data_IF_173182182490
#
_entry.id   IF_173182182490
#
_cell.length_a   1.000
_cell.length_b   1.000
_cell.length_c   1.000
_cell.angle_alpha   90.00
_cell.angle_beta   90.00
_cell.angle_gamma   90.00
#
_symmetry.space_group_name_H-M   'P 1'
#
loop_
_entity.id
_entity.type
_entity.pdbx_description
1 polymer ?
#
# COMPACT_ATOMS: atom_id res chain seq x y z
N UNK A 1 -3.55 -33.17 -12.65
CA UNK A 1 -3.45 -33.00 -11.16
C UNK A 1 -3.23 -32.01 -11.14
N UNK A 2 -4.03 -30.92 -10.81
CA UNK A 2 -4.01 -29.30 -10.19
C UNK A 2 -2.58 -29.48 -8.71
N UNK A 3 -1.44 -29.72 -9.45
CA UNK A 3 -0.36 -28.69 -8.46
C UNK A 3 -1.37 -27.41 -8.15
N UNK A 4 -1.43 -27.65 -6.24
CA UNK A 4 -1.97 -27.14 -5.44
C UNK A 4 -0.39 -26.81 -3.97
N UNK A 5 -0.47 -25.61 -3.67
CA UNK A 5 0.61 -24.95 -3.04
C UNK A 5 -0.24 -24.20 -1.98
N UNK A 6 0.37 -24.05 -0.30
CA UNK A 6 0.08 -23.94 0.90
C UNK A 6 -0.04 -22.36 0.80
N UNK A 7 -0.73 -21.61 1.07
CA UNK A 7 -0.98 -20.18 1.02
C UNK A 7 -0.38 -19.55 2.68
N UNK A 8 0.65 -18.94 2.32
CA UNK A 8 1.05 -18.49 4.38
C UNK A 8 0.01 -16.87 4.46
N UNK A 9 -0.73 -16.29 3.70
CA UNK A 9 -1.56 -15.20 4.27
C UNK A 9 -3.38 -15.73 4.36
N UNK A 10 -3.39 -16.60 3.44
CA UNK A 10 -4.76 -16.96 3.52
C UNK A 10 -4.56 -18.46 4.50
N UNK A 11 -4.08 -19.15 5.14
CA UNK A 11 -3.99 -20.12 5.45
C UNK A 11 -4.26 -21.51 4.97
N UNK A 12 -4.65 -21.61 3.73
CA UNK A 12 -5.33 -22.57 2.78
C UNK A 12 -4.43 -23.04 1.95
N UNK A 13 -4.61 -24.00 1.21
CA UNK A 13 -4.19 -24.09 -0.30
C UNK A 13 -4.74 -23.89 -1.46
N UNK A 14 -4.02 -23.21 -2.49
CA UNK A 14 -4.92 -23.00 -3.71
C UNK A 14 -3.72 -23.77 -4.65
N UNK A 15 -4.47 -23.27 -6.13
CA UNK A 15 -3.73 -23.68 -7.30
C UNK A 15 -2.66 -23.42 -7.75
N UNK A 16 -1.03 -23.83 -7.86
CA UNK A 16 -0.17 -23.46 -8.00
C UNK A 16 -0.25 -22.01 -8.62
N UNK A 17 -0.81 -22.42 -10.11
CA UNK A 17 -1.28 -21.66 -11.40
C UNK A 17 -1.67 -20.20 -10.11
N UNK A 18 -2.46 -19.96 -9.37
CA UNK A 18 -3.11 -18.28 -8.50
C UNK A 18 -1.78 -18.55 -7.53
N UNK A 19 -0.69 -18.82 -7.64
CA UNK A 19 0.17 -18.65 -6.40
C UNK A 19 1.59 -18.14 -6.94
N UNK A 20 2.05 -17.08 -6.23
CA UNK A 20 3.66 -16.89 -6.51
C UNK A 20 4.38 -17.04 -5.26
N UNK A 21 5.75 -17.32 -5.46
CA UNK A 21 6.63 -17.11 -4.64
C UNK A 21 7.22 -15.19 -4.22
N UNK A 22 6.98 -15.20 -3.20
CA UNK A 22 7.78 -13.54 -2.81
C UNK A 22 8.29 -14.11 -2.24
N UNK A 23 9.59 -13.43 -2.20
CA UNK A 23 11.14 -12.74 -1.24
C UNK A 23 10.91 -12.00 -0.39
N UNK A 24 11.03 -12.51 0.86
CA UNK A 24 10.68 -12.15 2.38
C UNK A 24 11.86 -12.00 2.79
N UNK A 25 12.02 -11.15 4.01
CA UNK A 25 13.87 -10.84 4.84
C UNK A 25 14.57 -12.47 5.26
N UNK A 26 13.45 -13.44 5.52
CA UNK A 26 13.69 -14.11 6.33
C UNK A 26 13.81 -15.88 4.94
N UNK A 27 13.44 -15.34 3.90
CA UNK A 27 13.43 -16.63 2.28
C UNK A 27 12.04 -16.14 1.94
N UNK A 28 12.05 -17.03 0.94
CA UNK A 28 11.05 -17.43 0.17
C UNK A 28 9.56 -17.58 0.74
N UNK A 29 8.69 -17.50 0.01
CA UNK A 29 7.33 -17.93 0.62
C UNK A 29 6.25 -18.21 -0.38
N UNK A 30 5.09 -18.63 -0.31
CA UNK A 30 4.00 -18.76 -1.15
C UNK A 30 3.15 -17.74 -0.55
N UNK A 31 2.26 -17.37 -1.94
CA UNK A 31 0.95 -16.72 -1.44
C UNK A 31 0.48 -16.31 -2.57
N UNK A 32 -0.97 -16.57 -2.62
CA UNK A 32 -1.71 -16.23 -3.17
C UNK A 32 -1.90 -14.68 -4.02
N UNK A 33 -1.94 -14.86 -5.60
CA UNK A 33 -2.17 -13.72 -6.34
C UNK A 33 -2.45 -12.90 -5.59
N UNK A 34 -4.27 -12.86 -5.64
CA UNK A 34 -5.06 -12.20 -4.26
C UNK A 34 -4.47 -11.64 -3.80
N UNK A 35 -3.65 -12.20 -2.61
CA UNK A 35 -3.57 -11.44 -1.58
C UNK A 35 -2.30 -10.47 -1.63
N UNK A 36 -1.58 -10.81 -2.66
CA UNK A 36 -0.52 -9.95 -2.97
C UNK A 36 -0.91 -8.82 -3.66
N UNK A 37 -1.60 -8.52 -4.69
CA UNK A 37 -2.37 -7.58 -5.23
C UNK A 37 -3.54 -6.56 -4.23
N UNK A 38 -3.95 -7.42 -3.45
CA UNK A 38 -4.56 -6.88 -2.01
C UNK A 38 -3.48 -5.76 -1.17
N UNK A 39 -2.39 -6.18 -0.82
CA UNK A 39 -1.44 -6.29 -0.18
C UNK A 39 -0.74 -4.51 -1.08
N UNK A 40 -0.89 -4.72 -2.18
CA UNK A 40 -0.25 -3.55 -2.75
C UNK A 40 -1.09 -2.46 -3.10
N UNK A 41 -2.71 -2.66 -3.48
CA UNK A 41 -3.39 -1.60 -3.08
C UNK A 41 -3.48 -0.93 -2.00
N UNK A 42 -3.42 -1.45 -0.84
CA UNK A 42 -3.35 -1.29 0.11
C UNK A 42 -2.23 -0.03 0.52
N UNK A 43 -0.98 -0.33 -0.06
CA UNK A 43 -0.04 0.60 -0.12
C UNK A 43 -0.17 2.24 -1.22
N UNK A 44 -0.84 1.52 -2.34
CA UNK A 44 -0.88 2.46 -3.09
C UNK A 44 -2.19 3.62 -2.72
N UNK A 45 -3.00 2.77 -2.01
CA UNK A 45 -4.35 3.99 -1.36
C UNK A 45 -3.59 4.69 -0.01
N UNK A 46 -2.93 3.88 0.54
CA UNK A 46 -1.76 4.98 1.72
C UNK A 46 -0.81 5.69 1.01
N UNK A 47 -0.43 5.63 0.07
CA UNK A 47 0.60 6.62 -0.61
C UNK A 47 -0.37 8.37 -0.97
N UNK A 48 -1.48 7.48 -1.72
CA UNK A 48 -2.24 8.46 -2.03
C UNK A 48 -3.13 9.31 -1.38
N UNK A 49 -3.36 8.67 -0.15
CA UNK A 49 -3.83 9.49 0.81
C UNK A 49 -2.72 10.02 1.09
N UNK A 50 -1.78 9.61 2.29
CA UNK A 50 -0.58 10.85 2.38
C UNK A 50 -0.03 12.00 1.40
N UNK A 51 -0.34 11.89 -0.01
CA UNK A 51 0.24 12.83 -1.00
C UNK A 51 -0.83 14.41 -0.78
N UNK A 52 -2.58 13.41 -1.06
CA UNK A 52 -3.42 14.57 -0.76
C UNK A 52 -3.17 15.46 0.81
N UNK A 53 -3.52 14.70 1.51
CA UNK A 53 -3.19 15.27 3.11
C UNK A 53 -1.83 17.09 2.95
N UNK A 54 -0.90 15.89 2.06
CA UNK A 54 0.63 16.89 2.21
C UNK A 54 0.23 18.11 1.27
N UNK A 55 -0.75 18.07 0.19
CA UNK A 55 -0.77 18.85 -0.32
C UNK A 55 -1.94 20.16 0.04
N UNK A 56 -2.46 19.27 0.79
CA UNK A 56 -3.82 20.21 1.77
C UNK A 56 -2.95 20.85 2.77
N UNK A 57 -2.14 20.04 3.70
CA UNK A 57 -1.65 21.11 4.69
C UNK A 57 -0.78 22.10 3.77
N UNK A 58 -0.19 21.80 2.99
CA UNK A 58 0.42 23.12 2.27
C UNK A 58 0.06 24.15 1.53
N UNK A 59 -1.04 23.90 0.95
CA UNK A 59 -2.18 25.14 0.42
C UNK A 59 -2.55 25.69 2.01
N UNK A 60 -2.77 25.01 3.24
CA UNK A 60 -3.03 25.85 4.19
C UNK A 60 -2.00 26.58 4.96
N UNK A 61 -1.28 25.87 4.74
CA UNK A 61 -0.22 27.12 5.25
C UNK A 61 0.49 28.00 4.19
N UNK A 62 0.33 27.62 3.20
CA UNK A 62 0.28 29.25 2.33
C UNK A 62 -0.56 30.67 2.84
N UNK A 63 -1.86 29.98 2.86
CA UNK A 63 -2.64 30.59 2.85
C UNK A 63 -2.84 31.49 4.55
N UNK A 64 -1.95 30.94 5.40
CA UNK A 64 -1.80 31.59 6.67
C UNK A 64 -0.88 32.30 6.84
N UNK A 65 0.39 31.75 5.98
CA UNK A 65 1.34 32.65 5.52
C UNK A 65 0.77 33.98 5.28
N UNK A 66 0.33 33.91 4.37
CA UNK A 66 -0.17 35.30 3.68
C UNK A 66 -0.83 35.81 4.07
N UNK A 67 -1.97 35.22 4.92
CA UNK A 67 -2.94 36.18 6.22
C UNK A 67 -1.73 36.84 7.20
N UNK A 68 -1.00 35.91 7.77
CA UNK A 68 0.01 36.20 8.67
C UNK A 68 0.89 37.52 8.13
N UNK A 69 1.29 37.73 7.27
CA UNK A 69 2.02 38.68 6.11
C UNK A 69 1.37 40.17 5.94
N UNK A 70 -0.02 39.65 5.77
CA UNK A 70 -0.84 41.18 5.61
C UNK A 70 -1.53 41.49 7.04
N UNK A 71 -1.68 40.76 7.89
CA UNK A 71 -1.86 41.59 9.19
C UNK A 71 -0.58 42.01 9.84
N UNK A 72 0.26 42.21 9.65
CA UNK A 72 1.69 42.72 9.96
C UNK A 72 2.01 44.10 9.59
N UNK A 73 0.88 44.54 8.58
CA UNK A 73 1.34 45.94 7.73
C UNK A 73 0.59 46.91 8.01
#
# INVERSE_FOLDING_TARGET
MSETAYCYHCGIHHPRAEMRQIETKSGKRWRCIKSIEATKRSTAERDGFGRRVSAENKAGAQSKARLMQNSNR
#
